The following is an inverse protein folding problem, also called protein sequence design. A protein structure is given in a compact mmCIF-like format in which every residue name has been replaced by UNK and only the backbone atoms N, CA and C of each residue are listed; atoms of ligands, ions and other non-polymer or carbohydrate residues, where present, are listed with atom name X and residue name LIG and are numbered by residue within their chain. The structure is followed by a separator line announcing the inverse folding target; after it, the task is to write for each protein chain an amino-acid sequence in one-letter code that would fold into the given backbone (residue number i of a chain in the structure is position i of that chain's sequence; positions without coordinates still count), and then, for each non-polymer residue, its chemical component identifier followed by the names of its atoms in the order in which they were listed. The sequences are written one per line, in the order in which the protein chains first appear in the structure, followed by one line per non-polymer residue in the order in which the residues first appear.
data_IF_637311698390
#
_entry.id   IF_637311698390
#
_cell.length_a   1.000
_cell.length_b   1.000
_cell.length_c   1.000
_cell.angle_alpha   90.00
_cell.angle_beta   90.00
_cell.angle_gamma   90.00
#
_symmetry.space_group_name_H-M   'P 1'
#
loop_
_entity.id
_entity.type
_entity.pdbx_description
1 polymer ?
#
# COMPACT_ATOMS: atom_id res chain seq x y z
N UNK A 1 -8.58 10.06 0.49
CA UNK A 1 -9.81 10.61 -0.47
C UNK A 1 -10.42 8.97 -0.58
N UNK A 2 -9.57 8.29 -1.03
CA UNK A 2 -11.24 6.79 -1.21
C UNK A 2 -10.90 5.99 -0.29
N UNK A 3 -10.38 5.71 0.89
CA UNK A 3 -10.41 5.26 2.17
C UNK A 3 -11.24 5.98 2.69
N UNK A 4 -11.39 7.23 2.78
CA UNK A 4 -12.31 7.85 4.04
C UNK A 4 -13.83 8.01 3.14
N UNK A 5 -14.07 7.76 1.70
CA UNK A 5 -15.40 7.66 1.55
C UNK A 5 -15.42 6.46 1.81
N UNK A 6 -14.91 5.79 1.82
CA UNK A 6 -15.25 4.28 1.88
C UNK A 6 -15.78 3.78 3.39
N UNK A 7 -14.98 4.62 4.30
CA UNK A 7 -14.85 4.32 6.05
C UNK A 7 -16.51 4.95 6.09
N UNK A 8 -16.98 5.70 5.37
CA UNK A 8 -17.86 7.01 5.92
C UNK A 8 -19.31 5.96 5.42
N UNK A 9 -19.44 5.20 3.91
CA UNK A 9 -20.32 4.12 3.28
C UNK A 9 -20.46 3.40 4.42
N UNK A 10 -19.08 2.94 4.82
CA UNK A 10 -19.72 1.39 5.26
C UNK A 10 -19.94 2.00 7.19
N UNK A 11 -19.66 3.03 8.02
CA UNK A 11 -20.21 3.73 8.70
C UNK A 11 -21.48 3.89 8.95
N UNK A 12 -21.66 4.66 7.82
CA UNK A 12 -23.21 5.10 8.11
C UNK A 12 -24.54 3.76 7.54
N UNK A 13 -23.92 2.94 7.27
CA UNK A 13 -24.39 1.78 6.84
C UNK A 13 -24.10 0.66 7.94
N UNK A 14 -23.69 0.77 8.90
CA UNK A 14 -23.29 -0.14 9.77
C UNK A 14 -24.13 0.14 10.70
N UNK A 15 -24.82 -0.94 11.46
CA UNK A 15 -25.81 -0.43 12.91
C UNK A 15 -25.08 -0.35 13.88
N UNK A 16 -25.32 0.05 15.09
CA UNK A 16 -25.08 0.39 16.50
C UNK A 16 -25.98 0.04 17.72
N UNK A 17 -26.07 -0.38 18.31
CA UNK A 17 -26.74 -0.76 19.11
C UNK A 17 -27.12 0.51 20.08
N UNK A 18 -26.05 1.23 20.46
CA UNK A 18 -25.98 2.75 21.24
C UNK A 18 -27.20 3.71 20.47
N UNK A 19 -27.26 3.69 18.98
CA UNK A 19 -27.77 4.35 18.95
C UNK A 19 -29.79 4.27 18.62
N UNK A 20 -29.37 2.86 18.13
CA UNK A 20 -30.70 1.85 18.27
C UNK A 20 -31.68 2.70 20.17
N UNK A 21 -30.64 2.48 21.08
CA UNK A 21 -31.01 2.60 22.42
C UNK A 21 -30.92 4.08 22.47
N UNK A 22 -30.54 5.28 21.73
CA UNK A 22 -30.57 6.53 21.79
C UNK A 22 -31.84 7.07 21.03
N UNK A 23 -33.11 5.95 19.94
CA UNK A 23 -34.13 6.63 19.68
C UNK A 23 -33.29 7.12 18.23
N UNK A 24 -32.11 7.09 17.62
CA UNK A 24 -31.89 7.37 16.42
C UNK A 24 -32.08 6.52 15.37
N UNK A 25 -32.83 5.58 15.76
CA UNK A 25 -32.52 4.71 14.29
C UNK A 25 -31.89 3.37 14.29
N UNK A 26 -32.02 2.68 13.28
CA UNK A 26 -30.71 1.16 13.00
C UNK A 26 -29.53 2.07 12.76
N UNK A 27 -29.15 2.60 11.83
CA UNK A 27 -28.08 3.36 10.67
C UNK A 27 -27.64 4.91 10.97
N UNK A 28 -26.72 5.13 11.17
CA UNK A 28 -26.49 6.29 10.98
C UNK A 28 -27.16 7.39 10.18
N UNK A 29 -26.53 7.08 8.64
CA UNK A 29 -27.04 7.85 7.30
C UNK A 29 -26.97 6.77 6.19
N UNK A 30 -28.46 5.77 6.38
CA UNK A 30 -28.44 4.81 5.12
C UNK A 30 -28.90 5.01 4.25
N UNK A 31 -28.03 4.55 3.16
CA UNK A 31 -28.19 4.75 1.58
C UNK A 31 -28.73 3.25 0.73
N UNK A 32 -30.11 3.45 0.92
CA UNK A 32 -30.38 1.84 0.86
C UNK A 32 -32.13 2.34 -0.38
N UNK A 33 -32.09 0.95 -1.78
CA UNK A 33 -32.99 1.45 -2.38
C UNK A 33 -34.18 0.75 -1.72
N UNK A 34 -35.07 0.93 -1.93
CA UNK A 34 -36.92 0.49 -1.44
C UNK A 34 -36.96 -1.33 -2.21
N UNK A 35 -36.36 -1.48 -2.96
CA UNK A 35 -36.24 -3.25 -4.03
C UNK A 35 -34.54 -3.61 -3.31
N UNK A 36 -34.24 -3.31 -2.59
CA UNK A 36 -32.60 -3.31 -2.62
C UNK A 36 -32.38 -4.31 -0.98
N UNK A 37 -31.37 -4.67 -0.57
CA UNK A 37 -31.37 -5.08 0.45
C UNK A 37 -30.75 -4.21 1.51
N UNK A 38 -30.90 -4.76 2.82
CA UNK A 38 -30.65 -4.62 3.64
C UNK A 38 -29.84 -4.38 4.22
N UNK A 39 -28.62 -5.73 3.68
CA UNK A 39 -27.45 -5.55 4.48
C UNK A 39 -26.00 -4.92 4.58
N UNK A 40 -25.40 -4.86 5.29
CA UNK A 40 -24.19 -3.76 6.04
C UNK A 40 -23.37 -3.84 4.38
N UNK A 41 -23.14 -2.53 4.49
CA UNK A 41 -21.80 -2.41 3.05
C UNK A 41 -20.82 -3.19 3.88
N UNK A 42 -20.59 -4.10 2.99
CA UNK A 42 -18.98 -4.51 3.25
C UNK A 42 -17.94 -3.74 2.29
N UNK A 43 -17.31 -3.11 2.79
CA UNK A 43 -15.70 -2.93 1.65
C UNK A 43 -15.07 -2.49 3.12
N UNK A 44 -13.53 -2.40 2.29
CA UNK A 44 -12.38 -2.17 3.53
C UNK A 44 -11.35 -1.89 1.87
N UNK A 45 -10.31 -0.86 2.23
CA UNK A 45 -9.05 -0.72 1.27
C UNK A 45 -8.35 -2.33 1.67
N UNK A 46 -7.75 -2.79 0.92
CA UNK A 46 -6.80 -4.17 0.98
C UNK A 46 -5.64 -3.80 0.66
N UNK A 47 -4.77 -4.79 0.65
CA UNK A 47 -3.02 -4.59 0.19
C UNK A 47 -3.28 -5.18 -1.43
N UNK A 48 -2.23 -4.57 -1.93
CA UNK A 48 -2.22 -4.02 -3.44
C UNK A 48 -2.47 -5.33 -4.20
N UNK A 49 -3.15 -5.12 -4.94
CA UNK A 49 -3.80 -6.35 -6.18
C UNK A 49 -3.75 -5.68 -7.59
N UNK A 50 -3.99 -6.17 -8.51
CA UNK A 50 -3.67 -5.72 -9.56
C UNK A 50 -4.87 -7.08 -10.70
N UNK A 51 -4.75 -6.93 -11.90
CA UNK A 51 -5.97 -7.48 -13.00
C UNK A 51 -6.62 -6.57 -13.44
N UNK A 52 -6.56 -4.87 -13.27
CA UNK A 52 -8.15 -4.36 -14.02
C UNK A 52 -7.04 -2.96 -14.46
N UNK A 53 -8.12 -2.25 -14.90
CA UNK A 53 -7.43 -1.54 -16.14
C UNK A 53 -6.91 -0.36 -15.73
N UNK A 54 -6.77 -0.09 -14.37
CA UNK A 54 -5.74 0.80 -13.25
C UNK A 54 -4.45 0.35 -13.09
N UNK A 55 -3.80 -0.46 -13.34
CA UNK A 55 -2.55 -1.11 -13.33
C UNK A 55 -1.84 -0.27 -14.36
N UNK A 56 -1.79 -0.39 -15.68
CA UNK A 56 -1.19 0.08 -16.48
C UNK A 56 -1.17 1.90 -16.39
N UNK A 57 -2.31 2.43 -15.13
CA UNK A 57 -1.47 4.07 -14.88
C UNK A 57 -0.77 3.90 -14.13
N UNK A 58 -0.48 2.82 -12.88
CA UNK A 58 0.47 2.64 -11.84
C UNK A 58 1.86 2.18 -12.18
N UNK A 59 2.28 1.72 -13.57
CA UNK A 59 3.22 0.97 -14.09
C UNK A 59 4.62 1.82 -14.14
N UNK A 60 5.48 1.61 -13.63
CA UNK A 60 6.83 2.43 -13.67
C UNK A 60 7.00 3.57 -14.73
N UNK A 61 6.92 3.09 -16.11
CA UNK A 61 6.92 4.40 -17.41
C UNK A 61 5.63 5.53 -16.93
N UNK A 62 4.51 5.41 -16.80
CA UNK A 62 3.52 6.31 -16.24
C UNK A 62 3.60 6.73 -14.95
N UNK A 63 3.63 5.93 -13.94
CA UNK A 63 3.61 6.52 -12.34
C UNK A 63 2.55 7.51 -12.10
N UNK A 64 1.32 6.98 -12.45
CA UNK A 64 0.23 7.55 -12.07
C UNK A 64 -0.39 6.87 -11.10
N UNK A 65 -0.52 7.65 -9.68
CA UNK A 65 -1.24 6.54 -8.81
C UNK A 65 -2.97 6.40 -9.26
N UNK A 66 -2.99 5.64 -9.76
CA UNK A 66 -4.25 4.83 -9.70
C UNK A 66 -4.78 3.69 -8.54
N UNK A 67 -6.16 3.85 -8.16
CA UNK A 67 -6.95 2.93 -7.09
C UNK A 67 -8.05 1.83 -8.30
N UNK A 68 -8.19 0.87 -7.36
CA UNK A 68 -9.35 -0.34 -8.26
C UNK A 68 -10.50 -0.06 -7.17
N UNK A 69 -11.90 0.06 -7.67
CA UNK A 69 -13.27 0.16 -6.46
C UNK A 69 -13.85 -1.11 -7.23
N UNK A 70 -13.89 -1.76 -6.51
CA UNK A 70 -13.53 -3.39 -7.16
C UNK A 70 -14.88 -3.98 -6.21
N UNK A 71 -15.96 -4.80 -6.99
CA UNK A 71 -16.72 -6.25 -5.53
C UNK A 71 -15.88 -7.59 -6.04
N UNK A 72 -16.00 -7.84 -4.55
CA UNK A 72 -15.60 -9.11 -4.70
C UNK A 72 -15.81 -10.20 -3.37
N UNK A 73 -16.23 -11.35 -3.64
CA UNK A 73 -16.22 -12.38 -4.48
C UNK A 73 -17.41 -11.58 -5.41
N UNK A 74 -17.07 -11.91 -6.63
CA UNK A 74 -17.72 -12.11 -7.79
C UNK A 74 -18.28 -13.24 -8.51
N UNK A 75 -19.73 -13.19 -7.86
CA UNK A 75 -20.19 -15.06 -8.11
C UNK A 75 -20.59 -15.30 -9.37
N UNK A 76 -20.83 -14.02 -10.58
CA UNK A 76 -21.13 -14.32 -11.53
C UNK A 76 -20.56 -13.95 -12.62
N UNK A 77 -19.10 -13.41 -12.60
CA UNK A 77 -18.28 -13.35 -13.41
C UNK A 77 -17.92 -14.36 -14.86
N UNK A 78 -17.90 -13.68 -15.55
CA UNK A 78 -17.96 -14.76 -17.13
C UNK A 78 -18.84 -15.82 -17.21
N UNK A 79 -20.24 -15.79 -16.31
CA UNK A 79 -21.20 -16.46 -16.67
C UNK A 79 -22.83 -16.11 -17.48
N UNK A 80 -23.45 -17.27 -17.45
CA UNK A 80 -25.07 -16.83 -18.16
C UNK A 80 -25.43 -15.83 -16.85
N UNK A 81 -25.24 -15.89 -15.90
CA UNK A 81 -26.33 -15.32 -14.56
C UNK A 81 -25.29 -13.97 -14.27
N UNK A 82 -24.32 -13.68 -15.17
CA UNK A 82 -24.23 -11.70 -15.38
C UNK A 82 -25.37 -11.00 -15.77
N UNK A 83 -26.53 -10.90 -15.09
CA UNK A 83 -27.65 -10.60 -15.27
C UNK A 83 -28.12 -9.32 -14.54
N UNK A 84 -29.26 -8.16 -15.23
CA UNK A 84 -29.59 -7.26 -14.28
C UNK A 84 -30.55 -7.69 -12.92
N UNK A 85 -30.95 -8.88 -12.96
CA UNK A 85 -32.04 -9.59 -11.25
C UNK A 85 -31.48 -9.84 -10.82
N UNK A 86 -29.94 -10.31 -11.02
CA UNK A 86 -28.33 -10.40 -9.85
C UNK A 86 -28.43 -9.41 -9.82
N UNK A 87 -28.15 -7.91 -9.48
CA UNK A 87 -27.74 -6.59 -9.26
C UNK A 87 -28.76 -6.33 -7.96
N UNK A 88 -27.72 -6.36 -6.61
CA UNK A 88 -28.69 -5.20 -5.52
C UNK A 88 -28.63 -3.93 -5.85
N UNK A 89 -29.68 -3.46 -5.76
CA UNK A 89 -30.03 -1.37 -6.17
C UNK A 89 -29.36 -1.07 -5.03
N UNK A 90 -29.50 -1.46 -3.58
CA UNK A 90 -28.86 -0.96 -2.84
C UNK A 90 -27.42 -0.93 -2.88
N UNK A 91 -26.88 -2.07 -3.24
CA UNK A 91 -25.42 -1.97 -3.53
C UNK A 91 -24.92 -1.29 -4.61
N UNK A 92 -25.36 -1.00 -5.89
CA UNK A 92 -25.51 -0.23 -6.94
C UNK A 92 -25.57 1.44 -6.34
N UNK A 93 -26.35 1.58 -5.88
CA UNK A 93 -26.74 2.96 -5.18
C UNK A 93 -25.57 3.24 -4.63
N UNK A 94 -24.92 2.97 -3.56
CA UNK A 94 -23.67 2.86 -2.66
C UNK A 94 -22.61 2.98 -3.42
N UNK A 95 -22.19 2.46 -4.39
CA UNK A 95 -21.18 2.32 -4.81
C UNK A 95 -21.16 3.40 -5.91
N UNK A 96 -21.80 3.44 -6.65
CA UNK A 96 -22.36 5.07 -7.48
C UNK A 96 -22.05 6.26 -6.65
N UNK A 97 -22.88 6.44 -5.79
CA UNK A 97 -22.47 7.49 -4.27
C UNK A 97 -21.14 8.06 -3.74
N UNK A 98 -20.18 6.57 -3.98
CA UNK A 98 -18.75 6.30 -3.37
C UNK A 98 -18.21 7.07 -4.41
N UNK A 99 -18.27 6.42 -5.43
CA UNK A 99 -17.50 6.54 -6.71
C UNK A 99 -17.77 8.35 -6.83
N UNK A 100 -18.82 8.85 -7.23
CA UNK A 100 -19.45 10.32 -7.65
C UNK A 100 -18.46 10.71 -6.20
N UNK A 101 -18.44 10.76 -4.97
CA UNK A 101 -18.19 11.22 -3.95
C UNK A 101 -16.48 11.20 -4.49
N UNK A 102 -15.95 10.15 -4.37
CA UNK A 102 -14.38 10.58 -4.37
C UNK A 102 -14.10 11.35 -5.87
N UNK A 103 -14.74 11.04 -7.18
CA UNK A 103 -14.20 11.63 -8.11
C UNK A 103 -14.92 12.98 -8.17
N UNK A 104 -15.61 13.52 -7.45
CA UNK A 104 -15.82 15.39 -7.13
C UNK A 104 -15.34 15.48 -6.23
N UNK A 105 -14.51 14.89 -4.96
CA UNK A 105 -13.65 15.16 -4.10
C UNK A 105 -12.02 15.54 -4.56
N UNK A 106 -11.69 15.00 -5.42
CA UNK A 106 -10.32 15.08 -6.50
C UNK A 106 -10.43 16.33 -7.67
N UNK A 107 -11.46 16.22 -8.02
CA UNK A 107 -11.47 17.11 -9.26
C UNK A 107 -11.69 18.95 -8.61
N UNK A 108 -12.17 18.52 -7.56
CA UNK A 108 -12.88 20.04 -7.06
C UNK A 108 -11.83 20.43 -5.95
N UNK A 109 -10.79 19.31 -5.80
CA UNK A 109 -9.57 19.34 -4.49
C UNK A 109 -9.06 21.00 -4.83
N UNK A 110 -8.96 22.02 -4.03
CA UNK A 110 -8.16 23.42 -4.31
C UNK A 110 -7.27 23.80 -2.96
N UNK A 111 -6.13 24.81 -2.98
CA UNK A 111 -6.30 25.74 -1.80
C UNK A 111 -7.18 25.60 -0.54
N UNK A 112 -8.31 25.94 -0.92
CA UNK A 112 -9.27 25.69 0.70
C UNK A 112 -9.20 24.30 1.23
N UNK A 113 -8.98 23.24 0.55
CA UNK A 113 -9.45 21.82 0.74
C UNK A 113 -8.13 21.40 1.24
N UNK A 114 -6.87 21.82 1.24
CA UNK A 114 -5.64 21.27 1.47
C UNK A 114 -5.44 20.90 2.64
N UNK A 115 -6.08 21.76 3.90
CA UNK A 115 -5.79 21.34 5.56
C UNK A 115 -6.48 20.41 5.23
N UNK A 116 -7.92 19.98 5.07
CA UNK A 116 -8.67 18.81 5.20
C UNK A 116 -8.08 17.82 4.65
N UNK A 117 -7.35 17.40 3.35
CA UNK A 117 -6.41 16.55 2.74
C UNK A 117 -5.30 15.78 3.21
N UNK A 118 -4.67 17.10 4.29
CA UNK A 118 -3.54 17.30 5.11
C UNK A 118 -3.84 16.11 5.57
N UNK A 119 -4.89 16.51 7.40
CA UNK A 119 -5.03 15.53 8.02
C UNK A 119 -5.74 14.56 7.48
N UNK A 120 -6.21 14.12 6.64
CA UNK A 120 -6.55 12.77 6.09
C UNK A 120 -5.23 11.94 5.81
N UNK A 121 -4.52 12.74 4.85
CA UNK A 121 -2.75 12.04 4.48
C UNK A 121 -2.06 11.43 6.04
N UNK A 122 -1.82 12.76 6.58
CA UNK A 122 -1.02 12.26 7.97
C UNK A 122 -1.60 11.79 8.77
N UNK A 123 -3.11 11.26 9.27
CA UNK A 123 -3.63 10.62 9.97
C UNK A 123 -3.93 9.34 9.82
N UNK A 124 -3.96 9.27 8.65
CA UNK A 124 -4.25 7.94 8.48
C UNK A 124 -2.55 7.44 8.19
N UNK A 125 -1.54 8.12 7.72
CA UNK A 125 0.18 7.89 7.58
C UNK A 125 0.12 7.06 9.08
N UNK A 126 -0.11 7.97 10.22
CA UNK A 126 0.36 7.75 11.03
C UNK A 126 0.09 6.55 12.09
N UNK A 127 -1.54 6.29 11.04
CA UNK A 127 -2.54 4.65 11.88
C UNK A 127 -1.32 3.62 11.06
N UNK A 128 -1.44 3.70 9.52
CA UNK A 128 -0.28 2.92 9.21
C UNK A 128 1.05 2.52 9.87
N UNK A 129 1.95 3.71 10.21
CA UNK A 129 3.25 3.60 10.40
C UNK A 129 3.36 2.83 12.03
N UNK A 130 2.15 3.08 12.80
CA UNK A 130 1.97 2.34 14.19
C UNK A 130 1.73 1.16 13.97
N UNK A 131 0.71 0.64 13.01
CA UNK A 131 0.42 -0.55 12.61
C UNK A 131 2.07 -1.45 12.02
N UNK A 132 2.47 -0.94 11.23
CA UNK A 132 4.21 -1.43 11.22
C UNK A 132 4.95 -1.52 12.28
N UNK A 133 4.67 -0.71 13.22
CA UNK A 133 5.95 -0.55 14.29
C UNK A 133 5.54 -1.78 15.17
N UNK A 134 4.09 -1.92 15.59
CA UNK A 134 3.41 -2.68 16.14
C UNK A 134 4.24 -4.41 15.58
N UNK A 135 3.66 -4.65 14.35
CA UNK A 135 4.42 -5.32 13.52
C UNK A 135 5.94 -5.56 13.67
N UNK A 136 6.41 -4.92 13.62
CA UNK A 136 7.87 -5.04 14.17
C UNK A 136 8.35 -5.52 15.77
N UNK A 137 7.77 -4.67 16.45
CA UNK A 137 7.57 -4.76 18.28
C UNK A 137 7.19 -6.48 18.54
N UNK A 138 6.04 -7.07 17.44
CA UNK A 138 5.87 -8.41 17.54
C UNK A 138 6.54 -9.57 17.30
N UNK A 139 7.53 -9.08 16.00
CA UNK A 139 8.69 -9.67 15.76
C UNK A 139 9.66 -10.15 16.56
N UNK A 140 9.95 -8.98 17.52
CA UNK A 140 10.94 -8.79 18.11
C UNK A 140 10.80 -9.78 19.36
N UNK A 141 9.73 -9.79 19.56
CA UNK A 141 8.75 -10.50 21.09
C UNK A 141 8.94 -11.76 20.68
N UNK A 142 8.71 -12.36 19.55
CA UNK A 142 8.49 -13.66 19.47
C UNK A 142 9.62 -14.35 18.58
N UNK A 143 10.59 -13.95 18.23
CA UNK A 143 11.75 -14.83 17.34
C UNK A 143 12.37 -15.00 18.30
N UNK A 144 13.12 -16.34 17.81
CA UNK A 144 13.87 -16.70 18.26
C UNK A 144 15.01 -16.00 18.01
N UNK A 145 15.96 -15.90 16.45
CA UNK A 145 16.60 -15.33 16.28
C UNK A 145 16.06 -13.48 16.55
N UNK A 146 16.43 -12.95 17.61
CA UNK A 146 16.24 -11.37 17.91
C UNK A 146 17.08 -10.78 16.44
N UNK A 147 17.55 -10.67 16.00
CA UNK A 147 19.44 -9.81 15.68
C UNK A 147 18.53 -10.11 13.65
N UNK A 148 17.76 -10.84 13.47
CA UNK A 148 17.18 -10.80 12.42
C UNK A 148 15.67 -10.39 12.26
N UNK A 149 15.00 -10.63 13.54
CA UNK A 149 14.25 -10.16 14.07
C UNK A 149 13.86 -8.08 13.58
N UNK A 150 15.36 -7.74 14.13
CA UNK A 150 15.19 -6.44 14.72
C UNK A 150 15.43 -5.62 13.46
N UNK A 151 16.17 -6.37 12.22
CA UNK A 151 16.53 -5.57 11.30
C UNK A 151 15.46 -5.64 9.93
N UNK A 152 14.57 -6.60 10.12
CA UNK A 152 13.17 -6.82 9.47
C UNK A 152 12.36 -6.01 10.06
N UNK A 153 12.17 -5.62 11.36
CA UNK A 153 11.53 -4.52 12.17
C UNK A 153 11.54 -3.07 11.59
N UNK A 154 13.69 -3.11 11.61
CA UNK A 154 13.77 -1.72 11.12
C UNK A 154 13.29 -1.72 9.88
N UNK A 155 13.15 -2.24 8.53
CA UNK A 155 13.26 -2.03 7.28
C UNK A 155 11.79 -2.05 7.15
N UNK A 156 10.45 -2.65 7.76
CA UNK A 156 9.40 -2.38 7.66
C UNK A 156 8.87 -0.86 8.36
N UNK A 157 9.36 -0.36 9.33
CA UNK A 157 9.14 1.05 9.76
C UNK A 157 9.29 2.20 8.57
N UNK A 158 11.06 1.76 8.30
CA UNK A 158 11.49 2.55 7.04
C UNK A 158 10.60 2.56 5.32
N UNK A 159 10.17 1.57 4.96
CA UNK A 159 9.15 1.60 4.52
C UNK A 159 7.60 1.99 4.41
N UNK A 160 7.32 1.96 5.68
CA UNK A 160 6.01 2.58 6.38
C UNK A 160 6.49 4.23 5.78
N UNK A 161 7.31 4.46 6.66
CA UNK A 161 7.66 6.14 6.13
C UNK A 161 7.93 6.58 4.66
N UNK A 162 9.04 5.65 4.79
CA UNK A 162 9.01 6.02 3.03
C UNK A 162 7.46 6.26 2.15
N UNK A 163 6.45 5.60 2.49
CA UNK A 163 5.29 5.55 1.67
C UNK A 163 4.12 6.65 1.86
N UNK A 164 4.70 7.14 3.47
CA UNK A 164 3.62 8.16 3.84
C UNK A 164 4.67 9.77 3.40
N UNK A 165 6.23 9.58 2.93
CA UNK A 165 6.40 10.53 2.49
C UNK A 165 5.83 10.65 1.24
N UNK A 166 6.05 9.73 0.57
CA UNK A 166 5.26 10.17 -1.08
C UNK A 166 3.95 10.57 -1.07
N UNK A 167 3.01 10.25 -0.11
CA UNK A 167 1.01 10.62 -0.11
C UNK A 167 1.99 12.20 0.60
N UNK A 168 2.43 12.48 1.60
CA UNK A 168 2.66 13.79 2.09
C UNK A 168 3.17 14.87 0.80
N UNK A 169 4.29 14.66 0.19
CA UNK A 169 4.82 14.88 -0.81
C UNK A 169 3.52 15.00 -1.77
N UNK A 170 2.96 14.27 -2.03
CA UNK A 170 1.55 14.33 -3.57
C UNK A 170 1.01 15.54 -3.24
N UNK A 171 0.88 15.96 -1.31
CA UNK A 171 -0.18 17.39 -1.51
C UNK A 171 0.49 18.29 -1.81
N UNK A 172 1.59 18.42 -2.98
CA UNK A 172 1.70 19.45 -3.36
C UNK A 172 1.40 19.85 -4.73
N UNK A 173 1.01 18.92 -5.34
CA UNK A 173 0.20 18.95 -6.82
C UNK A 173 -1.20 19.92 -6.41
N UNK A 174 -1.96 19.43 -4.84
CA UNK A 174 -3.03 20.69 -4.93
C UNK A 174 -3.56 21.53 -4.86
N UNK A 175 -2.45 22.67 -4.91
CA UNK A 175 -2.20 24.16 -4.77
C UNK A 175 -1.33 24.99 -4.47
N UNK A 176 -1.23 26.37 -4.60
CA UNK A 176 -0.44 27.41 -4.04
C UNK A 176 -0.20 27.23 -2.41
N UNK A 177 0.85 27.29 -1.95
CA UNK A 177 1.11 26.96 -0.44
C UNK A 177 0.86 25.42 -0.06
N UNK A 178 0.75 24.97 -0.68
CA UNK A 178 0.75 23.18 0.00
C UNK A 178 1.79 22.81 0.10
N UNK A 179 3.24 23.49 -0.72
CA UNK A 179 4.57 22.78 -0.34
C UNK A 179 5.34 23.16 1.03
N UNK A 180 4.88 24.57 1.36
CA UNK A 180 5.45 24.90 2.87
C UNK A 180 4.84 23.83 3.65
N UNK A 181 3.72 23.69 3.80
CA UNK A 181 2.69 22.72 4.42
C UNK A 181 3.62 21.49 4.57
N UNK A 182 3.59 20.61 3.32
CA UNK A 182 3.80 19.56 2.94
C UNK A 182 5.45 19.00 4.24
N UNK A 183 6.65 20.64 3.24
CA UNK A 183 7.64 20.11 4.39
C UNK A 183 7.48 19.91 5.79
N UNK A 184 6.62 20.57 6.53
CA UNK A 184 6.39 20.83 7.85
C UNK A 184 6.46 19.36 8.25
N UNK A 185 5.29 19.03 7.41
CA UNK A 185 4.35 17.85 7.65
C UNK A 185 5.52 16.42 7.31
N UNK A 186 6.43 16.25 6.58
CA UNK A 186 7.81 15.60 6.47
C UNK A 186 8.35 15.76 7.46
N UNK A 187 8.84 16.79 7.58
CA UNK A 187 10.20 17.06 8.93
C UNK A 187 9.04 16.30 10.36
N UNK A 188 7.81 16.65 10.90
CA UNK A 188 6.83 15.86 11.62
C UNK A 188 7.00 14.38 11.32
N UNK A 189 7.00 13.96 9.94
CA UNK A 189 7.13 12.40 9.71
C UNK A 189 8.36 11.70 10.14
N UNK A 190 9.68 12.44 9.67
CA UNK A 190 10.86 12.20 10.00
C UNK A 190 11.24 11.72 11.93
N UNK A 191 10.67 12.28 12.18
CA UNK A 191 10.70 13.10 14.05
C UNK A 191 10.04 11.51 14.06
N UNK A 192 9.33 11.10 14.06
CA UNK A 192 8.11 10.28 14.44
C UNK A 192 8.85 8.83 13.96
N UNK A 193 9.73 8.53 12.55
CA UNK A 193 9.90 7.30 12.02
C UNK A 193 11.40 7.31 13.18
N UNK A 194 11.87 8.38 13.25
CA UNK A 194 13.02 7.71 14.54
C UNK A 194 12.63 7.48 15.75
N UNK A 195 11.41 8.25 16.38
CA UNK A 195 10.95 7.47 17.23
C UNK A 195 10.71 6.25 17.35
N UNK A 196 10.33 5.33 16.52
CA UNK A 196 9.63 3.84 16.05
C UNK A 196 10.91 3.27 16.15
N UNK A 197 11.99 3.74 15.16
CA UNK A 197 13.09 3.34 15.47
C UNK A 197 13.58 3.16 16.41
N UNK A 198 13.90 3.72 17.07
CA UNK A 198 14.05 3.62 18.93
C UNK A 198 13.25 2.70 19.71
N UNK A 199 12.17 2.98 19.52
CA UNK A 199 11.11 1.85 19.85
C UNK A 199 11.35 0.69 19.89
N UNK A 200 12.20 0.50 18.74
CA UNK A 200 12.22 -1.20 18.34
C UNK A 200 14.04 -1.17 18.83
N UNK A 201 14.77 -0.47 18.82
CA UNK A 201 15.78 -0.74 19.70
C UNK A 201 15.31 -0.74 21.05
N UNK A 202 15.00 -0.37 21.77
CA UNK A 202 14.80 -0.42 23.32
C UNK A 202 14.07 -1.53 23.25
N UNK A 203 12.82 -2.08 22.40
CA UNK A 203 12.43 -3.77 22.68
C UNK A 203 13.56 -4.85 22.54
N UNK A 204 14.42 -4.27 21.07
CA UNK A 204 15.57 -5.27 21.03
C UNK A 204 16.33 -5.47 22.17
N UNK A 205 16.82 -4.49 22.88
CA UNK A 205 17.36 -4.25 23.79
C UNK A 205 16.97 -4.87 25.33
N UNK A 206 15.57 -4.59 25.91
CA UNK A 206 15.13 -5.09 26.35
C UNK A 206 14.79 -7.29 26.21
N UNK A 207 14.70 -7.60 25.39
CA UNK A 207 14.76 -8.82 24.55
C UNK A 207 16.25 -9.67 24.90
N UNK A 208 16.98 -8.93 24.64
CA UNK A 208 18.41 -9.20 24.82
C UNK A 208 19.66 -9.10 25.82
N UNK A 209 19.46 -7.80 26.70
CA UNK A 209 19.86 -7.38 27.14
C UNK A 209 21.37 -6.74 26.46
N UNK A 210 21.50 -6.53 25.24
CA UNK A 210 22.29 -5.36 24.84
C UNK A 210 22.12 -4.31 24.37
N UNK A 211 22.71 -3.10 24.77
CA UNK A 211 22.63 -1.76 24.03
C UNK A 211 22.26 -0.96 22.73
N UNK A 212 23.84 -1.88 22.15
CA UNK A 212 23.88 -1.86 20.89
C UNK A 212 22.60 -2.35 19.93
N UNK A 213 21.93 -1.69 18.64
CA UNK A 213 21.78 -2.51 18.13
C UNK A 213 22.45 -3.27 17.03
N UNK A 214 22.55 -4.74 16.71
CA UNK A 214 22.94 -5.62 15.88
C UNK A 214 24.11 -5.27 14.40
N UNK A 215 24.59 -5.28 14.45
CA UNK A 215 25.31 -5.42 13.20
C UNK A 215 24.55 -6.51 11.62
N UNK A 216 24.62 -5.66 10.97
CA UNK A 216 24.15 -6.26 9.66
C UNK A 216 25.11 -7.37 8.86
N UNK A 217 24.93 -8.25 9.17
CA UNK A 217 25.59 -8.87 7.50
C UNK A 217 24.64 -9.09 6.38
N UNK A 218 25.46 -8.66 5.55
CA UNK A 218 24.40 -9.30 3.96
C UNK A 218 24.46 -10.56 3.52
N UNK A 219 23.49 -11.42 3.34
CA UNK A 219 23.40 -12.52 2.73
C UNK A 219 24.47 -12.20 1.28
N UNK A 220 25.00 -12.80 0.51
CA UNK A 220 25.60 -13.21 -0.78
C UNK A 220 24.91 -12.41 -2.32
N UNK A 221 23.40 -12.48 -1.82
CA UNK A 221 22.14 -12.21 -2.79
C UNK A 221 22.32 -10.93 -2.53
N UNK A 222 21.88 -10.42 -1.21
CA UNK A 222 21.68 -8.99 -0.73
C UNK A 222 22.87 -7.97 -0.69
N UNK A 223 24.08 -8.51 -1.02
CA UNK A 223 25.16 -7.80 -1.55
C UNK A 223 25.29 -7.75 -2.78
N UNK A 224 24.88 -8.43 -3.66
CA UNK A 224 24.76 -8.57 -5.08
C UNK A 224 23.86 -7.26 -5.42
N UNK A 225 22.84 -7.79 -4.71
CA UNK A 225 21.16 -6.16 -5.01
C UNK A 225 21.85 -5.01 -4.17
N UNK A 226 22.90 -4.85 -3.45
CA UNK A 226 23.76 -3.36 -2.41
C UNK A 226 24.23 -2.84 -4.06
N UNK A 227 25.26 -3.91 -4.75
CA UNK A 227 25.82 -3.26 -5.36
C UNK A 227 25.38 -3.32 -6.79
N UNK A 228 23.91 -3.43 -6.80
CA UNK A 228 23.01 -2.87 -8.62
C UNK A 228 22.22 -1.85 -8.39
N UNK A 229 22.41 -1.13 -9.38
CA UNK A 229 20.99 0.15 -9.81
C UNK A 229 20.29 -0.38 -10.44
N UNK A 230 19.25 -0.62 -10.73
CA UNK A 230 18.22 -0.92 -12.01
C UNK A 230 17.61 0.60 -12.50
N UNK A 231 18.03 0.91 -14.02
CA UNK A 231 17.47 1.72 -14.31
C UNK A 231 16.45 1.30 -15.34
N UNK A 232 14.84 1.65 -15.28
CA UNK A 232 13.98 1.48 -16.69
C UNK A 232 14.58 2.21 -17.55
N UNK A 233 14.42 1.24 -18.66
CA UNK A 233 15.13 1.54 -20.27
C UNK A 233 13.68 1.68 -21.18
N UNK A 234 12.68 0.78 -20.84
CA UNK A 234 11.76 0.83 -21.42
C UNK A 234 10.61 2.33 -21.97
N UNK A 235 10.57 2.67 -22.68
CA UNK A 235 9.41 3.40 -22.89
C UNK A 235 8.14 2.82 -22.65
N UNK A 236 6.72 3.56 -22.64
CA UNK A 236 5.22 3.01 -22.47
C UNK A 236 4.76 1.68 -22.93
N UNK A 237 5.40 1.83 -24.75
CA UNK A 237 5.12 1.35 -25.71
C UNK A 237 5.34 -0.51 -25.30
N UNK A 238 7.34 -0.26 -25.22
CA UNK A 238 8.21 -1.40 -25.26
C UNK A 238 7.70 -2.20 -23.61
N UNK A 239 7.55 -1.63 -22.90
CA UNK A 239 7.07 -1.81 -21.47
C UNK A 239 5.61 -2.32 -21.46
N UNK A 240 4.89 -2.16 -22.31
CA UNK A 240 3.60 -3.21 -21.97
C UNK A 240 3.47 -4.39 -22.82
N UNK A 241 4.25 -4.17 -23.99
CA UNK A 241 4.65 -5.17 -24.89
C UNK A 241 5.11 -5.98 -24.12
N UNK A 242 6.38 -5.39 -23.15
CA UNK A 242 7.65 -6.17 -23.26
C UNK A 242 7.51 -7.28 -21.74
N UNK A 243 6.77 -6.48 -20.77
CA UNK A 243 6.29 -6.76 -19.17
C UNK A 243 6.27 -8.27 -19.39
N UNK A 244 5.56 -8.76 -19.77
CA UNK A 244 5.29 -10.27 -19.92
C UNK A 244 6.17 -11.01 -20.58
N UNK A 245 7.20 -10.94 -21.55
CA UNK A 245 8.38 -11.30 -21.70
C UNK A 245 9.47 -11.94 -20.75
N UNK A 246 9.28 -11.04 -19.89
CA UNK A 246 10.00 -11.03 -18.34
C UNK A 246 9.75 -13.05 -17.86
N UNK A 247 10.97 -13.56 -17.23
CA UNK A 247 10.73 -14.84 -16.83
C UNK A 247 10.16 -14.85 -15.03
N UNK A 248 9.06 -15.81 -15.10
CA UNK A 248 8.49 -15.47 -13.86
C UNK A 248 9.82 -16.34 -12.92
N UNK A 249 9.54 -15.51 -11.91
CA UNK A 249 10.71 -16.61 -10.82
C UNK A 249 9.78 -17.27 -9.61
N UNK A 250 10.31 -18.94 -9.31
CA UNK A 250 9.60 -19.58 -8.79
C UNK A 250 9.34 -18.61 -6.83
N UNK A 251 8.29 -18.67 -6.76
CA UNK A 251 8.43 -18.51 -5.20
C UNK A 251 8.28 -16.64 -4.76
N UNK A 252 8.34 -15.90 -6.12
CA UNK A 252 8.14 -14.99 -5.66
C UNK A 252 6.42 -14.60 -6.68
N UNK A 253 5.44 -14.05 -5.97
CA UNK A 253 4.08 -13.79 -5.87
C UNK A 253 3.81 -12.67 -7.01
N UNK A 254 3.38 -13.03 -8.34
CA UNK A 254 3.23 -12.21 -9.76
C UNK A 254 3.11 -10.82 -8.91
N UNK A 255 2.28 -10.70 -7.88
CA UNK A 255 2.08 -8.88 -7.16
C UNK A 255 3.37 -8.65 -6.86
N UNK A 256 4.19 -9.12 -5.98
CA UNK A 256 5.37 -9.09 -5.99
C UNK A 256 6.38 -8.64 -7.16
N UNK A 257 6.39 -9.19 -7.93
CA UNK A 257 6.88 -9.60 -9.26
C UNK A 257 6.90 -7.71 -9.98
N UNK A 258 5.42 -7.41 -9.72
CA UNK A 258 5.03 -6.05 -10.45
C UNK A 258 5.78 -5.25 -9.58
N UNK A 259 5.42 -4.94 -8.05
CA UNK A 259 5.54 -4.22 -7.42
C UNK A 259 6.99 -4.48 -7.59
N UNK A 260 8.21 -5.46 -7.84
CA UNK A 260 9.53 -5.42 -7.70
C UNK A 260 9.84 -4.22 -9.10
N UNK A 261 9.00 -4.50 -10.50
CA UNK A 261 9.21 -3.72 -11.37
C UNK A 261 8.76 -2.33 -11.83
N UNK A 262 7.97 -1.97 -10.64
CA UNK A 262 7.28 -0.64 -10.36
C UNK A 262 8.11 -0.13 -9.07
N UNK A 263 9.23 -0.76 -8.51
CA UNK A 263 10.13 -0.28 -7.63
C UNK A 263 11.26 0.64 -8.51
N UNK A 264 11.38 0.15 -9.44
CA UNK A 264 12.60 0.09 -10.63
C UNK A 264 12.65 2.02 -10.64
N UNK A 265 12.93 2.81 -10.19
CA UNK A 265 12.91 4.20 -10.58
C UNK A 265 14.63 4.66 -10.66
N UNK A 266 15.68 3.69 -10.75
CA UNK A 266 16.69 4.75 -11.23
C UNK A 266 17.72 5.19 -10.34
N UNK A 267 17.28 5.23 -9.42
CA UNK A 267 17.45 6.06 -7.47
C UNK A 267 17.35 4.78 -6.50
N UNK A 268 16.92 3.48 -6.40
CA UNK A 268 16.86 2.49 -5.72
C UNK A 268 18.11 1.55 -5.91
N UNK A 269 18.38 0.88 -4.83
CA UNK A 269 19.72 -0.03 -5.40
C UNK A 269 18.59 -1.73 -5.65
N UNK A 270 19.19 -2.10 -6.21
CA UNK A 270 18.64 -3.64 -5.85
C UNK A 270 18.25 -4.23 -4.34
N UNK A 271 18.93 -3.45 -3.26
CA UNK A 271 18.92 -3.92 -2.31
C UNK A 271 17.66 -3.27 -1.79
N UNK A 272 17.70 -2.08 -1.86
CA UNK A 272 15.97 -1.06 -1.43
C UNK A 272 15.35 -1.25 -1.88
N UNK A 273 14.94 -2.15 -3.19
CA UNK A 273 14.10 -3.19 -3.96
C UNK A 273 13.36 -4.05 -3.08
N UNK A 274 14.35 -4.77 -3.07
CA UNK A 274 14.21 -6.26 -2.24
C UNK A 274 13.54 -5.73 -0.54
N UNK A 275 13.94 -4.54 -0.15
CA UNK A 275 13.40 -4.18 1.30
C UNK A 275 12.06 -3.99 1.20
N UNK A 276 11.75 -3.14 0.46
CA UNK A 276 10.65 -2.29 -0.11
C UNK A 276 9.45 -3.31 -0.29
N UNK A 277 9.55 -4.30 -1.55
CA UNK A 277 9.04 -5.49 -1.97
C UNK A 277 9.00 -6.46 -0.43
N UNK A 278 9.90 -6.68 -0.10
CA UNK A 278 9.51 -8.02 1.49
C UNK A 278 8.73 -6.78 2.17
N UNK A 279 8.60 -5.92 2.27
CA UNK A 279 7.86 -4.82 3.48
C UNK A 279 6.50 -5.15 2.82
N UNK A 280 6.23 -4.73 1.94
CA UNK A 280 5.11 -4.78 1.50
C UNK A 280 4.39 -6.32 1.82
N UNK A 281 4.96 -7.62 1.34
CA UNK A 281 4.65 -8.62 1.80
C UNK A 281 4.51 -8.78 2.87
N UNK A 282 5.32 -8.39 4.32
CA UNK A 282 5.14 -8.93 4.69
C UNK A 282 3.70 -8.16 6.10
N UNK A 283 3.12 -7.13 5.59
CA UNK A 283 2.60 -6.22 5.82
C UNK A 283 1.05 -6.99 5.83
N UNK A 284 1.00 -7.39 4.70
CA UNK A 284 -0.34 -8.26 4.14
C UNK A 284 0.06 -9.59 4.89
N UNK A 285 1.26 -10.05 5.28
CA UNK A 285 1.40 -11.50 5.17
C UNK A 285 1.63 -12.77 4.64
N UNK A 286 2.33 -13.55 4.85
CA UNK A 286 2.59 -15.06 4.02
C UNK A 286 1.93 -15.23 3.38
N UNK A 287 0.22 -15.32 3.56
CA UNK A 287 -1.05 -16.14 3.27
C UNK A 287 -1.10 -15.45 2.29
N UNK A 288 -1.01 -14.10 1.64
CA UNK A 288 -1.46 -12.78 0.46
C UNK A 288 -0.59 -13.14 -0.56
N UNK A 289 1.08 -12.86 -0.38
CA UNK A 289 2.30 -12.55 -1.00
C UNK A 289 3.30 -13.96 -0.78
N UNK A 290 2.83 -15.06 -0.23
CA UNK A 290 4.78 -15.85 0.57
C UNK A 290 5.47 -14.88 0.75
N UNK A 291 6.66 -15.45 1.18
CA UNK A 291 7.92 -14.94 1.47
C UNK A 291 8.80 -14.55 0.10
N UNK A 292 9.10 -12.93 -0.05
CA UNK A 292 9.73 -12.25 -0.85
C UNK A 292 11.72 -12.57 -0.32
N UNK A 293 12.42 -13.18 -0.96
CA UNK A 293 13.61 -13.39 -0.47
C UNK A 293 14.82 -12.55 -1.96
N UNK A 294 15.93 -12.06 -1.34
CA UNK A 294 16.99 -11.70 -2.04
C UNK A 294 17.06 -12.11 -3.62
N UNK A 295 17.13 -13.64 -3.01
CA UNK A 295 17.33 -14.28 -4.35
C UNK A 295 16.62 -13.69 -5.80
N UNK A 296 15.51 -14.48 -5.03
CA UNK A 296 14.03 -14.12 -5.95
C UNK A 296 13.80 -13.11 -6.45
N UNK A 297 14.27 -11.63 -6.07
CA UNK A 297 14.57 -10.31 -6.37
C UNK A 297 15.23 -10.56 -7.38
N UNK A 298 16.81 -10.36 -7.00
CA UNK A 298 17.74 -10.68 -7.76
C UNK A 298 17.81 -11.22 -9.00
N UNK A 299 17.41 -12.84 -9.20
CA UNK A 299 16.86 -13.57 -10.23
C UNK A 299 15.90 -12.71 -11.37
N UNK A 300 14.46 -12.02 -10.82
CA UNK A 300 14.11 -11.23 -11.16
C UNK A 300 14.51 -10.58 -12.06
N UNK A 301 15.08 -8.99 -11.53
CA UNK A 301 16.04 -8.18 -11.90
C UNK A 301 16.65 -8.46 -13.22
N UNK A 302 17.47 -9.56 -12.77
CA UNK A 302 18.16 -10.31 -14.40
C UNK A 302 17.12 -10.64 -14.98
N UNK A 303 15.84 -11.45 -14.82
CA UNK A 303 15.26 -11.38 -15.91
C UNK A 303 14.62 -10.09 -17.19
N UNK A 304 14.34 -9.34 -16.06
CA UNK A 304 13.73 -8.18 -16.42
C UNK A 304 14.93 -7.32 -17.42
N UNK A 305 16.15 -7.61 -16.74
CA UNK A 305 17.01 -6.66 -17.79
C UNK A 305 17.16 -7.73 -19.27
N UNK A 306 17.42 -9.07 -19.05
CA UNK A 306 17.39 -9.79 -20.48
C UNK A 306 15.97 -9.38 -21.24
N UNK A 307 14.78 -9.34 -20.87
CA UNK A 307 13.54 -8.92 -21.71
C UNK A 307 13.53 -7.26 -22.21
N UNK A 308 14.86 -6.35 -21.65
CA UNK A 308 15.29 -5.25 -22.08
C UNK A 308 14.52 -4.17 -21.86
N UNK A 309 13.40 -4.54 -20.51
CA UNK A 309 12.53 -3.29 -19.73
C UNK A 309 14.00 -2.42 -18.69
N UNK A 310 14.69 -3.13 -18.45
CA UNK A 310 15.30 -2.41 -17.13
C UNK A 310 16.97 -2.42 -17.84
N UNK A 311 18.22 -1.72 -17.51
CA UNK A 311 19.46 -1.61 -17.31
C UNK A 311 19.70 -1.93 -15.90
N UNK A 312 20.43 -3.11 -15.67
CA UNK A 312 21.71 -2.91 -14.38
C UNK A 312 23.26 -2.67 -14.46
N UNK A 313 22.96 -1.48 -13.34
CA UNK A 313 24.11 -0.31 -13.22
C UNK A 313 24.93 -1.17 -12.09
#
# INVERSE_FOLDING_TARGET
VVESVIDYMVAGNTAELAQLQAGSGFYPEPHLSTLGTRHRYNAKMIFFHNNTDHMTFNEAPIGVPGVTFTNWPDNYIHSSDDQLWNIDRTQLGRNAASVALMAYTMASADAGSIQRLAAETVGRGRERLARNLRLGLSWIAAADDKDAAYHMAADQVKFAAAREQLAIASLAEIGSGADELAAGLLSLLGQRSMQALEDLRAAYTQATGRDAAPDRQLSEAEQRLHDLRPVLIAGPEEFLDGRYRARRVRGLHGLMSFEVLNAVNGERTGLDIYRYVAAEAREAGDHYYGTVSAEAVLEYLRNLAAAELIRLD
#
